data_IF_984389394184
#
_entry.id   IF_984389394184
#
_cell.length_a   1.000
_cell.length_b   1.000
_cell.length_c   1.000
_cell.angle_alpha   90.00
_cell.angle_beta   90.00
_cell.angle_gamma   90.00
#
_symmetry.space_group_name_H-M   'P 1'
#
loop_
_entity.id
_entity.type
_entity.pdbx_description
1 polymer ?
#
# COMPACT_ATOMS: atom_id res chain seq x y z
N UNK A 1 22.38 -22.63 11.99
CA UNK A 1 21.10 -21.33 12.36
C UNK A 1 22.36 -20.07 12.07
N UNK A 2 22.32 -19.71 10.52
CA UNK A 2 23.09 -19.04 9.97
C UNK A 2 22.12 -17.11 10.87
N UNK A 3 23.02 -16.64 11.94
CA UNK A 3 22.58 -15.57 12.53
C UNK A 3 23.35 -14.82 12.21
N UNK A 4 23.06 -14.14 10.97
CA UNK A 4 23.74 -12.41 10.32
C UNK A 4 23.72 -12.03 11.34
N UNK A 5 24.71 -10.84 11.69
CA UNK A 5 24.50 -9.80 12.71
C UNK A 5 24.01 -8.43 12.76
N UNK A 6 23.35 -8.88 11.72
CA UNK A 6 22.66 -7.32 11.65
C UNK A 6 20.60 -7.89 11.49
N UNK A 7 19.74 -7.09 12.31
CA UNK A 7 18.62 -7.80 12.69
C UNK A 7 17.42 -7.64 11.75
N UNK A 8 17.76 -6.79 10.81
CA UNK A 8 17.17 -6.46 9.80
C UNK A 8 17.83 -5.90 8.41
N UNK A 9 17.75 -5.66 7.29
CA UNK A 9 18.35 -4.85 6.17
C UNK A 9 16.90 -4.21 5.70
N UNK A 10 17.45 -2.83 5.45
CA UNK A 10 16.56 -1.78 4.58
C UNK A 10 17.30 -1.62 3.48
N UNK A 11 16.40 -1.85 2.17
CA UNK A 11 16.84 -2.07 0.98
C UNK A 11 16.43 -0.72 0.07
N UNK A 12 17.11 -0.81 -0.80
CA UNK A 12 16.71 0.47 -1.75
C UNK A 12 16.08 0.03 -2.90
N UNK A 13 15.13 0.70 -3.16
CA UNK A 13 14.02 0.66 -4.26
C UNK A 13 14.45 0.14 -5.53
N UNK A 14 15.51 -0.12 -5.76
CA UNK A 14 15.79 -0.66 -6.92
C UNK A 14 15.33 -2.04 -6.76
N UNK A 15 16.00 -2.53 -5.64
CA UNK A 15 15.72 -3.91 -5.11
C UNK A 15 14.52 -4.69 -4.90
N UNK A 16 13.17 -3.47 -5.14
CA UNK A 16 11.80 -3.74 -5.17
C UNK A 16 11.55 -4.04 -6.22
N UNK A 17 11.95 -4.18 -7.22
CA UNK A 17 11.34 -4.63 -9.02
C UNK A 17 11.78 -5.96 -8.75
N UNK A 18 12.76 -6.64 -7.84
CA UNK A 18 13.29 -8.30 -8.46
C UNK A 18 12.52 -8.75 -7.22
N UNK A 19 11.59 -8.31 -6.45
CA UNK A 19 10.62 -8.86 -5.12
C UNK A 19 9.47 -9.05 -5.66
N UNK A 20 9.03 -10.01 -5.52
CA UNK A 20 7.28 -10.61 -5.40
C UNK A 20 6.60 -9.35 -4.44
N UNK A 21 5.71 -8.65 -4.89
CA UNK A 21 4.71 -7.81 -4.20
C UNK A 21 3.35 -7.93 -4.21
N UNK A 22 2.61 -8.51 -3.86
CA UNK A 22 1.18 -8.21 -4.29
C UNK A 22 0.38 -7.43 -4.43
N UNK A 23 -0.63 -7.21 -5.82
CA UNK A 23 -0.76 -5.85 -6.64
C UNK A 23 -1.92 -5.46 -5.77
N UNK A 24 -2.01 -4.64 -4.75
CA UNK A 24 -2.51 -4.41 -3.71
C UNK A 24 -4.18 -3.30 -4.85
N UNK A 25 -4.62 -3.12 -4.98
CA UNK A 25 -5.43 -1.36 -5.41
C UNK A 25 -6.57 -1.65 -4.12
N UNK A 26 -7.02 -0.09 -4.77
CA UNK A 26 -8.34 0.70 -3.88
C UNK A 26 -9.97 0.43 -4.37
N UNK A 27 -10.55 -0.29 -3.96
CA UNK A 27 -11.93 -0.38 -5.04
C UNK A 27 -12.67 0.32 -5.63
N UNK A 28 -12.74 1.31 -4.26
CA UNK A 28 -13.49 2.79 -4.14
C UNK A 28 -12.58 3.89 -4.41
N UNK A 29 -11.33 3.76 -4.96
CA UNK A 29 -10.06 4.82 -5.64
C UNK A 29 -10.71 5.18 -7.55
N UNK A 30 -11.05 6.46 -7.05
CA UNK A 30 -11.55 6.88 -8.54
C UNK A 30 -10.02 7.50 -9.25
N UNK A 31 -9.63 7.47 -8.60
CA UNK A 31 -7.55 7.44 -9.18
C UNK A 31 -6.46 8.34 -7.99
N UNK A 32 -5.68 7.25 -7.87
CA UNK A 32 -4.47 7.23 -7.06
C UNK A 32 -3.32 8.38 -7.56
N UNK A 33 -2.53 8.85 -6.63
CA UNK A 33 -1.59 9.35 -7.31
C UNK A 33 -0.48 9.14 -6.66
N UNK A 34 0.27 8.58 -7.02
CA UNK A 34 1.75 7.81 -6.78
C UNK A 34 3.07 9.05 -6.47
N UNK A 35 2.94 9.27 -4.75
CA UNK A 35 3.93 10.10 -4.86
C UNK A 35 5.30 10.42 -5.56
N UNK A 36 5.88 10.53 -7.01
CA UNK A 36 6.56 10.10 -7.30
C UNK A 36 8.31 11.48 -7.01
N UNK A 37 7.81 12.25 -5.95
CA UNK A 37 8.89 13.71 -6.15
C UNK A 37 8.56 13.84 -4.34
N UNK A 38 10.19 13.69 -4.25
CA UNK A 38 11.74 14.01 -4.58
C UNK A 38 12.13 12.63 -4.42
N UNK A 39 11.56 11.66 -3.74
CA UNK A 39 11.94 9.86 -3.66
C UNK A 39 10.84 9.51 -3.81
N UNK A 40 10.63 8.27 -4.03
CA UNK A 40 9.80 7.61 -4.02
C UNK A 40 9.84 6.90 -2.56
N UNK A 41 9.07 7.32 -1.72
CA UNK A 41 8.91 7.16 -0.16
C UNK A 41 8.58 5.44 0.07
N UNK A 42 9.19 4.98 0.03
CA UNK A 42 9.09 3.28 -0.33
C UNK A 42 10.19 2.93 0.43
N UNK A 43 9.77 2.04 2.06
CA UNK A 43 10.62 1.33 2.43
C UNK A 43 10.43 -0.07 2.28
N UNK A 44 11.38 -0.86 2.17
CA UNK A 44 11.41 -2.16 2.00
C UNK A 44 12.64 -2.81 3.09
N UNK A 45 12.13 -3.25 4.17
CA UNK A 45 13.10 -4.00 5.07
C UNK A 45 12.66 -5.82 5.37
N UNK A 46 13.79 -6.36 5.33
CA UNK A 46 13.55 -7.80 5.66
C UNK A 46 13.82 -8.16 6.49
N UNK A 47 13.74 -8.80 7.55
CA UNK A 47 13.98 -9.36 8.91
C UNK A 47 14.62 -10.88 8.82
N UNK A 48 15.42 -11.24 9.89
CA UNK A 48 16.09 -12.08 9.56
C UNK A 48 15.26 -13.32 9.55
N UNK A 49 14.31 -13.51 10.24
CA UNK A 49 12.64 -14.49 10.06
C UNK A 49 12.07 -14.79 8.97
N UNK A 50 12.57 -14.17 7.80
CA UNK A 50 11.95 -13.72 6.26
C UNK A 50 10.39 -13.44 6.52
N UNK A 51 10.19 -12.15 7.47
CA UNK A 51 9.37 -11.40 7.43
C UNK A 51 9.72 -10.33 6.61
N UNK A 52 9.02 -9.75 5.25
CA UNK A 52 9.05 -8.57 4.98
C UNK A 52 8.26 -7.31 5.05
N UNK A 53 8.96 -6.38 5.28
CA UNK A 53 7.69 -5.34 5.64
C UNK A 53 7.87 -4.28 4.64
N UNK A 54 6.83 -3.81 3.38
CA UNK A 54 6.96 -2.73 2.49
C UNK A 54 5.59 -1.84 3.11
N UNK A 55 6.66 -0.35 3.01
CA UNK A 55 5.55 0.96 3.09
C UNK A 55 5.92 1.74 2.04
N UNK A 56 4.59 2.25 1.91
CA UNK A 56 4.82 3.26 0.97
C UNK A 56 3.43 4.26 1.16
N UNK A 57 4.09 5.98 0.75
CA UNK A 57 3.27 6.99 0.64
C UNK A 57 2.25 7.20 -0.14
N UNK A 58 0.62 7.11 -0.41
CA UNK A 58 -0.30 7.25 -1.70
C UNK A 58 -0.93 8.27 -1.03
N UNK A 59 -1.58 8.75 -2.02
CA UNK A 59 -2.50 9.97 -1.90
C UNK A 59 -3.50 9.26 -2.82
N UNK A 60 -4.84 9.18 -2.25
CA UNK A 60 -5.86 8.56 -2.98
C UNK A 60 -7.19 9.37 -2.69
N UNK A 61 -7.68 9.64 -3.95
CA UNK A 61 -8.95 10.38 -4.58
C UNK A 61 -10.18 8.97 -4.35
N UNK A 62 -10.89 8.52 -2.94
CA UNK A 62 -11.69 7.91 -3.29
C UNK A 62 -13.05 8.49 -3.20
N UNK A 63 -14.00 7.14 -3.49
CA UNK A 63 -15.71 7.75 -3.75
C UNK A 63 -15.96 7.19 -2.35
N UNK A 64 -16.61 8.36 -1.86
CA UNK A 64 -17.38 8.13 -0.54
C UNK A 64 -19.06 8.61 -1.47
N UNK A 65 -20.08 8.12 -0.97
CA UNK A 65 -21.72 8.15 -1.05
C UNK A 65 -21.84 9.30 0.03
N UNK A 66 -22.21 10.03 0.45
CA UNK A 66 -22.39 11.25 1.39
C UNK A 66 -24.06 11.20 1.52
N UNK A 67 -24.70 10.95 2.66
CA UNK A 67 -25.83 11.30 3.00
C UNK A 67 -26.14 12.71 3.73
N UNK A 68 -26.30 13.54 2.69
CA UNK A 68 -26.92 14.88 3.44
C UNK A 68 -28.44 15.54 3.58
N UNK A 69 -29.10 14.15 4.25
CA UNK A 69 -30.54 14.95 4.93
C UNK A 69 -30.33 15.99 6.34
N UNK A 70 -29.33 15.76 7.00
CA UNK A 70 -29.02 17.03 8.08
C UNK A 70 -28.50 17.46 8.01
N UNK A 71 -27.67 17.80 6.98
CA UNK A 71 -26.58 19.46 6.62
C UNK A 71 -27.18 20.30 7.49
N UNK A 72 -25.98 21.18 8.08
CA UNK A 72 -24.44 20.37 8.00
C UNK A 72 -24.25 20.00 9.73
N UNK A 73 -25.33 19.09 9.96
CA UNK A 73 -25.20 18.18 11.58
C UNK A 73 -25.19 17.04 11.51
N UNK A 74 -24.95 16.52 9.70
CA UNK A 74 -24.47 15.15 9.34
C UNK A 74 -23.60 14.27 9.89
N UNK A 75 -23.62 12.95 9.82
CA UNK A 75 -22.46 11.93 9.65
C UNK A 75 -21.88 11.34 8.72
N UNK A 76 -20.81 11.68 8.11
CA UNK A 76 -20.67 10.80 7.03
C UNK A 76 -19.49 9.39 7.41
N UNK A 77 -19.74 8.23 6.99
CA UNK A 77 -19.12 7.07 7.00
C UNK A 77 -18.30 6.98 5.79
N UNK A 78 -16.81 6.96 5.50
CA UNK A 78 -16.43 6.60 4.00
C UNK A 78 -15.42 5.65 4.18
N UNK A 79 -15.78 4.33 4.04
CA UNK A 79 -14.98 3.52 4.04
C UNK A 79 -14.00 3.21 2.93
N UNK A 80 -12.79 3.11 3.25
CA UNK A 80 -11.40 2.87 2.29
C UNK A 80 -11.33 1.34 1.75
N UNK A 81 -11.76 0.76 1.03
CA UNK A 81 -11.62 -0.66 0.45
C UNK A 81 -10.61 -0.92 -0.30
N UNK A 82 -9.83 -2.07 -0.02
CA UNK A 82 -8.87 -2.33 -0.02
C UNK A 82 -9.01 -3.83 -0.72
N UNK A 83 -8.45 -4.16 -2.00
CA UNK A 83 -8.20 -5.27 -2.63
C UNK A 83 -6.99 -5.89 -3.46
N UNK A 84 -6.52 -7.14 -3.23
CA UNK A 84 -5.54 -7.41 -4.17
C UNK A 84 -5.92 -8.40 -5.36
N UNK A 85 -5.11 -7.85 -6.26
CA UNK A 85 -5.75 -8.20 -7.30
C UNK A 85 -5.40 -9.79 -7.31
N UNK A 86 -5.61 -10.39 -7.42
CA UNK A 86 -5.33 -12.34 -7.14
C UNK A 86 -4.99 -12.12 -8.74
N UNK A 87 -3.83 -12.62 -8.86
CA UNK A 87 -3.70 -13.51 -10.61
C UNK A 87 -4.86 -14.53 -10.59
N UNK A 88 -5.68 -14.09 -11.03
CA UNK A 88 -6.68 -15.36 -11.46
C UNK A 88 -6.67 -16.11 -12.90
N UNK A 89 -5.58 -15.18 -13.83
CA UNK A 89 -5.14 -15.34 -15.10
C UNK A 89 -3.88 -16.36 -15.13
N UNK A 90 -3.55 -17.18 -14.41
CA UNK A 90 -2.48 -17.74 -14.62
C UNK A 90 -3.13 -19.88 -14.10
N UNK A 91 -3.84 -19.80 -14.79
CA UNK A 91 -4.28 -21.66 -14.58
C UNK A 91 -5.50 -21.65 -16.16
#
# INVERSE_FOLDING_TARGET
MFEAPIPSLSLNIKMLEGIWKPDTYFHNGKGSYLHTITLPNKLLRIFQDGRVLYSMRLTIKATCPMLLQNFPMDKQSCPLVLEVMAILWTI
#
